data_IF_478529991820
#
_entry.id   IF_478529991820
#
_cell.length_a   1.000
_cell.length_b   1.000
_cell.length_c   1.000
_cell.angle_alpha   90.00
_cell.angle_beta   90.00
_cell.angle_gamma   90.00
#
_symmetry.space_group_name_H-M   'P 1'
#
loop_
_entity.id
_entity.type
_entity.pdbx_description
1 polymer ?
#
# COMPACT_ATOMS: atom_id res chain seq x y z
N UNK A 1 -7.77 -10.61 -15.06
CA UNK A 1 -7.14 -9.29 -14.80
C UNK A 1 -8.25 -8.80 -13.98
N UNK A 2 -7.96 -7.96 -13.05
CA UNK A 2 -8.81 -7.42 -11.57
C UNK A 2 -8.76 -6.04 -11.81
N UNK A 3 -10.05 -5.40 -11.31
CA UNK A 3 -9.98 -3.48 -11.48
C UNK A 3 -10.83 -3.05 -10.11
N UNK A 4 -9.49 -1.77 -10.03
CA UNK A 4 -9.92 -1.73 -8.91
C UNK A 4 -10.10 0.28 -9.44
N UNK A 5 -11.12 0.80 -8.34
CA UNK A 5 -10.96 2.73 -8.42
C UNK A 5 -9.55 3.58 -8.36
N UNK A 6 -8.99 3.07 -7.56
CA UNK A 6 -7.75 3.58 -7.21
C UNK A 6 -6.25 2.38 -6.63
N UNK A 7 -5.77 2.63 -7.24
CA UNK A 7 -4.39 0.96 -7.13
C UNK A 7 -3.56 1.91 -6.75
N UNK A 8 -3.27 1.67 -5.60
CA UNK A 8 -2.14 2.04 -5.05
C UNK A 8 -1.11 1.38 -5.08
N UNK A 9 0.29 1.67 -5.31
CA UNK A 9 1.55 0.87 -5.46
C UNK A 9 2.70 0.74 -4.37
N UNK A 10 2.23 0.40 -3.09
CA UNK A 10 3.19 0.51 -2.11
C UNK A 10 2.74 0.49 -1.09
N UNK A 11 2.40 -0.26 0.00
CA UNK A 11 1.44 -0.24 1.44
C UNK A 11 2.22 0.02 2.76
N UNK A 12 3.59 0.73 2.25
CA UNK A 12 3.75 1.61 3.60
C UNK A 12 3.50 3.05 4.23
N UNK A 13 3.76 3.56 5.06
CA UNK A 13 2.84 4.55 5.90
C UNK A 13 2.05 5.39 5.02
N UNK A 14 2.84 6.06 3.96
CA UNK A 14 2.18 7.37 2.61
C UNK A 14 1.41 6.21 1.88
N UNK A 15 0.95 5.05 1.75
CA UNK A 15 0.33 4.01 0.82
C UNK A 15 -1.33 4.01 1.61
N UNK A 16 -0.72 3.52 2.78
CA UNK A 16 -2.07 2.99 4.01
C UNK A 16 -2.85 4.77 4.08
N UNK A 17 -1.85 5.83 4.27
CA UNK A 17 -2.64 6.83 5.14
C UNK A 17 -3.19 7.80 3.35
N UNK A 18 -2.45 6.89 2.25
CA UNK A 18 -3.39 7.76 0.64
C UNK A 18 -4.77 7.03 0.86
N UNK A 19 -5.08 5.71 1.17
CA UNK A 19 -6.06 4.97 1.14
C UNK A 19 -7.18 5.01 2.31
N UNK A 20 -6.45 5.44 3.34
CA UNK A 20 -7.11 5.97 4.23
C UNK A 20 -7.75 7.56 4.02
N UNK A 21 -7.16 8.41 3.58
CA UNK A 21 -8.00 9.79 3.07
C UNK A 21 -9.28 9.68 2.01
N UNK A 22 -8.53 8.63 0.81
CA UNK A 22 -9.58 8.37 0.32
C UNK A 22 -10.48 7.69 0.57
N UNK A 23 -10.51 6.65 1.55
CA UNK A 23 -11.70 6.34 1.78
C UNK A 23 -12.67 7.31 2.50
N UNK A 24 -12.76 7.98 3.63
CA UNK A 24 -12.97 9.09 4.20
C UNK A 24 -13.56 9.90 3.31
N UNK A 25 -12.91 10.55 2.65
CA UNK A 25 -13.70 11.40 1.00
C UNK A 25 -14.63 11.07 0.61
N UNK A 26 -14.67 9.97 -0.11
CA UNK A 26 -15.46 8.68 -0.93
C UNK A 26 -15.40 7.27 -0.31
N UNK A 27 -16.55 6.74 0.39
CA UNK A 27 -16.17 5.32 1.04
C UNK A 27 -16.61 4.12 -0.33
N UNK A 28 -17.27 4.84 -1.02
CA UNK A 28 -17.72 3.60 -2.64
C UNK A 28 -16.54 3.60 -3.27
N UNK A 29 -15.56 3.81 -3.67
CA UNK A 29 -13.95 3.45 -4.17
C UNK A 29 -14.03 2.52 -3.66
N UNK A 30 -13.37 1.48 -4.61
CA UNK A 30 -12.84 0.54 -4.62
C UNK A 30 -11.10 1.11 -4.47
N UNK A 31 -10.51 0.23 -3.49
CA UNK A 31 -9.08 0.82 -3.24
C UNK A 31 -7.91 -0.47 -3.49
N UNK A 32 -7.10 -0.47 -4.36
CA UNK A 32 -6.27 -2.04 -3.78
C UNK A 32 -5.18 -1.32 -4.00
N UNK A 33 -4.11 -2.46 -2.86
CA UNK A 33 -3.00 -1.60 -2.85
C UNK A 33 -1.69 -2.71 -2.94
N UNK A 34 -1.27 -2.74 -3.84
CA UNK A 34 -0.12 -3.77 -4.45
C UNK A 34 1.20 -3.33 -3.17
N UNK A 35 1.57 -4.76 -2.07
CA UNK A 35 2.86 -4.66 -1.41
C UNK A 35 3.04 -6.07 -1.06
N UNK A 36 4.38 -6.21 -1.90
CA UNK A 36 4.77 -7.47 -1.15
C UNK A 36 5.44 -8.18 0.29
N UNK A 37 5.52 -6.94 0.85
CA UNK A 37 6.09 -7.26 2.04
C UNK A 37 4.76 -7.67 3.04
N UNK A 38 5.44 -8.45 3.98
CA UNK A 38 4.12 -9.26 5.31
C UNK A 38 4.55 -8.49 6.61
N UNK A 39 5.15 -7.21 6.65
CA UNK A 39 5.71 -6.37 7.51
C UNK A 39 5.61 -5.05 7.10
N UNK A 40 4.99 -4.29 7.90
CA UNK A 40 4.92 -2.81 7.76
C UNK A 40 5.78 -2.16 9.16
N UNK A 41 6.53 -1.41 8.59
CA UNK A 41 7.89 -0.48 9.36
C UNK A 41 7.32 0.94 9.68
N UNK A 42 7.54 1.05 10.64
CA UNK A 42 7.50 2.88 10.83
C UNK A 42 8.78 3.49 11.30
N UNK A 43 9.26 3.99 10.44
CA UNK A 43 10.43 4.62 10.13
C UNK A 43 10.32 5.97 10.84
N UNK A 44 9.38 6.32 10.44
CA UNK A 44 9.37 7.73 11.37
C UNK A 44 10.06 7.92 12.83
N UNK A 45 9.99 6.35 13.19
CA UNK A 45 10.18 6.27 14.91
C UNK A 45 11.95 5.72 15.24
N UNK A 46 12.66 5.43 14.12
CA UNK A 46 14.02 4.90 13.91
C UNK A 46 15.07 5.95 14.71
N UNK A 47 14.57 7.23 14.43
CA UNK A 47 15.39 8.00 15.04
C UNK A 47 15.25 8.31 16.47
N UNK A 48 14.07 7.55 17.26
CA UNK A 48 14.03 7.46 18.57
C UNK A 48 14.83 5.80 18.78
N UNK A 49 14.62 5.41 17.79
CA UNK A 49 15.23 3.87 18.06
C UNK A 49 16.45 4.21 18.47
N UNK A 50 17.50 4.52 17.53
CA UNK A 50 18.77 5.21 17.83
C UNK A 50 19.45 5.97 18.40
N UNK A 51 18.42 6.91 19.13
CA UNK A 51 18.73 7.47 20.77
C UNK A 51 18.25 6.77 22.12
N UNK A 52 17.73 5.17 21.83
CA UNK A 52 17.68 4.33 22.68
C UNK A 52 16.41 5.17 23.54
N UNK A 53 15.49 5.89 22.82
CA UNK A 53 13.79 5.96 23.64
C UNK A 53 12.58 5.22 23.07
N UNK A 54 13.10 4.49 22.18
CA UNK A 54 12.17 3.59 21.56
C UNK A 54 12.42 2.24 21.00
N UNK A 55 11.97 0.97 21.33
CA UNK A 55 11.88 -0.30 20.47
C UNK A 55 12.07 -0.44 19.44
N UNK A 56 13.24 -1.12 19.02
CA UNK A 56 12.40 -0.87 17.32
C UNK A 56 11.53 -2.28 16.64
N UNK A 57 11.53 -3.18 17.89
CA UNK A 57 10.41 -3.91 17.68
C UNK A 57 8.76 -3.23 17.95
N UNK A 58 8.92 -2.07 18.22
CA UNK A 58 7.75 -1.29 18.42
C UNK A 58 7.20 -1.01 16.93
N UNK A 59 8.66 -0.92 15.70
CA UNK A 59 8.52 -0.27 14.86
C UNK A 59 8.03 -0.94 13.69
N UNK A 60 7.49 -1.91 14.03
CA UNK A 60 7.77 -3.51 12.88
C UNK A 60 6.12 -4.26 13.28
N UNK A 61 5.33 -3.97 12.33
CA UNK A 61 4.16 -4.73 12.51
C UNK A 61 3.89 -5.36 11.51
N UNK A 62 2.82 -7.05 11.46
CA UNK A 62 2.43 -7.51 10.49
C UNK A 62 1.73 -6.71 9.41
N UNK A 63 1.77 -7.05 8.25
CA UNK A 63 1.28 -6.01 7.35
C UNK A 63 -0.32 -6.13 7.25
N UNK A 64 -1.31 -7.33 7.96
CA UNK A 64 -1.71 -7.66 7.94
C UNK A 64 -3.20 -6.55 8.95
N UNK A 65 -1.95 -6.51 10.45
CA UNK A 65 -2.84 -5.69 10.90
C UNK A 65 -2.78 -4.47 10.90
N UNK A 66 -2.29 -3.74 9.75
CA UNK A 66 -2.65 -2.18 9.57
C UNK A 66 -2.99 -1.94 8.08
N UNK A 67 -3.13 -2.57 7.29
CA UNK A 67 -3.71 -2.67 6.05
C UNK A 67 -5.31 -2.44 6.52
N UNK A 68 -6.12 -1.28 5.65
CA UNK A 68 -7.52 -1.40 6.31
C UNK A 68 -8.13 -2.27 5.73
N UNK A 69 -9.45 -2.77 6.11
CA UNK A 69 -10.50 -3.82 6.47
C UNK A 69 -11.19 -3.60 4.14
N UNK A 70 -11.26 -2.26 4.38
CA UNK A 70 -12.07 -1.96 3.02
C UNK A 70 -10.85 -1.81 1.86
N UNK A 71 -9.65 -1.93 2.02
CA UNK A 71 -8.87 -2.09 0.78
C UNK A 71 -8.38 -3.59 0.87
N UNK A 72 -8.33 -3.77 -0.73
CA UNK A 72 -8.04 -5.01 -1.36
C UNK A 72 -5.96 -5.29 -1.18
N UNK A 73 -5.77 -6.20 -0.05
CA UNK A 73 -4.54 -5.73 -0.41
C UNK A 73 -4.10 -7.55 -0.92
N UNK A 74 -3.28 -6.84 -2.30
CA UNK A 74 -2.81 -7.36 -3.04
C UNK A 74 -1.18 -7.80 -2.67
N UNK A 75 -0.71 -8.78 -2.48
CA UNK A 75 0.76 -9.23 -1.93
C UNK A 75 1.03 -9.73 -2.77
N UNK A 76 1.66 -8.89 -3.59
CA UNK A 76 2.52 -9.04 -5.37
C UNK A 76 3.53 -7.79 -5.19
N UNK A 77 4.47 -7.76 -5.96
CA UNK A 77 5.12 -6.88 -6.27
C UNK A 77 4.97 -6.41 -7.66
N UNK A 78 4.89 -4.95 -8.46
CA UNK A 78 4.77 -4.26 -9.74
C UNK A 78 6.10 -4.39 -10.53
N UNK A 79 5.70 -4.85 -11.71
CA UNK A 79 6.87 -5.66 -12.44
C UNK A 79 7.19 -4.22 -13.41
N UNK A 80 5.50 -3.71 -13.84
CA UNK A 80 5.74 -3.34 -15.21
C UNK A 80 4.60 -1.86 -14.87
N UNK A 81 4.58 -0.94 -15.53
CA UNK A 81 3.56 0.18 -15.57
C UNK A 81 3.57 0.35 -16.94
N UNK A 82 2.19 0.25 -17.20
CA UNK A 82 1.72 0.08 -18.65
C UNK A 82 0.42 1.20 -18.59
N UNK A 83 0.89 2.72 -19.00
CA UNK A 83 -0.29 3.70 -18.45
C UNK A 83 -1.08 4.02 -19.73
N UNK A 84 -0.89 3.53 -20.84
CA UNK A 84 -1.54 3.39 -21.93
C UNK A 84 -2.89 2.94 -21.54
N UNK A 85 -2.59 1.55 -21.10
CA UNK A 85 -3.78 0.95 -21.19
C UNK A 85 -4.44 0.85 -19.45
N UNK A 86 -4.12 1.70 -18.63
CA UNK A 86 -4.20 2.00 -17.10
C UNK A 86 -3.93 0.78 -16.40
N UNK A 87 -2.88 0.29 -16.34
CA UNK A 87 -2.76 -0.83 -15.49
C UNK A 87 -1.36 -1.23 -15.42
N UNK A 88 -1.01 -2.23 -14.38
CA UNK A 88 0.00 -2.56 -13.78
C UNK A 88 0.11 -3.95 -14.02
N UNK A 89 1.48 -4.49 -14.53
CA UNK A 89 1.84 -5.88 -14.64
C UNK A 89 2.27 -6.33 -13.34
N UNK A 90 2.18 -7.62 -12.40
CA UNK A 90 2.57 -8.03 -11.16
C UNK A 90 3.41 -9.40 -11.63
N UNK A 91 4.40 -9.58 -10.42
CA UNK A 91 4.49 -11.04 -10.81
C UNK A 91 3.70 -12.31 -10.74
N UNK A 92 2.43 -11.73 -10.33
CA UNK A 92 1.45 -12.61 -10.57
C UNK A 92 0.00 -12.67 -11.76
N UNK A 93 -0.15 -11.09 -11.97
CA UNK A 93 -1.33 -10.99 -12.82
C UNK A 93 -0.99 -9.31 -13.00
N UNK A 94 -2.24 -8.99 -13.76
CA UNK A 94 -2.53 -7.26 -14.50
C UNK A 94 -3.39 -7.13 -13.48
N UNK A 95 -3.49 -5.96 -13.25
CA UNK A 95 -4.48 -5.14 -12.50
C UNK A 95 -4.69 -3.73 -13.59
N UNK A 96 -5.97 -3.07 -13.63
CA UNK A 96 -6.55 -1.74 -14.00
C UNK A 96 -6.83 -0.94 -12.98
N UNK A 97 -6.87 0.08 -13.58
CA UNK A 97 -7.37 0.88 -12.51
C UNK A 97 -7.86 2.64 -13.19
N UNK A 98 -8.81 3.18 -12.15
CA UNK A 98 -8.95 4.71 -12.82
C UNK A 98 -8.29 5.71 -12.23
N UNK A 99 -7.48 5.54 -11.37
CA UNK A 99 -6.36 5.92 -10.32
C UNK A 99 -5.44 5.36 -9.85
N UNK A 100 -3.75 5.60 -10.57
CA UNK A 100 -2.75 4.97 -9.69
C UNK A 100 -2.25 6.09 -8.71
N UNK A 101 -1.47 5.43 -8.04
CA UNK A 101 -0.94 6.13 -7.19
C UNK A 101 0.49 5.26 -6.67
N UNK A 102 2.24 5.82 -6.74
CA UNK A 102 2.69 5.40 -6.67
C UNK A 102 3.91 6.19 -5.23
N UNK A 103 3.66 5.16 -4.32
CA UNK A 103 4.33 5.32 -3.00
C UNK A 103 5.65 4.48 -2.63
N UNK A 104 5.57 3.79 -3.29
CA UNK A 104 7.27 2.97 -3.49
C UNK A 104 8.44 3.74 -2.27
#
# INVERSE_FOLDING_TARGET
MSHSNVLIVGGGCAGIAVASRINSLKSDLSISIIEPSDKSLYQAAWTLVGAGAYDVGNTIKPMSEVMPGYVKWIKEYAEEFMPESNSVKTNNGSYTYDYLVVCQ
#
